data_IF_132347348093
#
_entry.id   IF_132347348093
#
_cell.length_a   1.000
_cell.length_b   1.000
_cell.length_c   1.000
_cell.angle_alpha   90.00
_cell.angle_beta   90.00
_cell.angle_gamma   90.00
#
_symmetry.space_group_name_H-M   'P 1'
#
loop_
_entity.id
_entity.type
_entity.pdbx_description
1 polymer ?
#
# COMPACT_ATOMS: atom_id res chain seq x y z
N UNK A 1 -60.90 21.87 -8.02
CA UNK A 1 -59.93 22.49 -7.71
C UNK A 1 -58.91 21.02 -6.78
N UNK A 2 -60.01 19.84 -6.57
CA UNK A 2 -59.09 18.63 -5.81
C UNK A 2 -58.44 17.95 -6.63
N UNK A 3 -58.25 17.52 -8.14
CA UNK A 3 -57.48 16.81 -9.25
C UNK A 3 -56.20 18.17 -9.18
N UNK A 4 -55.90 19.11 -9.48
CA UNK A 4 -54.70 19.62 -9.67
C UNK A 4 -53.55 19.48 -7.99
N UNK A 5 -54.49 19.42 -6.83
CA UNK A 5 -53.37 18.98 -5.66
C UNK A 5 -53.00 17.78 -5.72
N UNK A 6 -53.91 16.73 -6.23
CA UNK A 6 -53.55 15.41 -6.14
C UNK A 6 -52.44 14.95 -7.40
N UNK A 7 -52.19 15.99 -8.36
CA UNK A 7 -51.25 16.03 -9.59
C UNK A 7 -50.17 16.45 -9.07
N UNK A 8 -50.10 17.45 -8.37
CA UNK A 8 -49.03 18.16 -7.67
C UNK A 8 -48.16 17.35 -6.81
N UNK A 9 -48.87 16.25 -5.94
CA UNK A 9 -48.04 15.78 -5.04
C UNK A 9 -47.44 14.33 -5.58
N UNK A 10 -47.98 13.90 -6.53
CA UNK A 10 -47.35 12.77 -7.58
C UNK A 10 -46.25 12.99 -8.18
N UNK A 11 -46.21 14.51 -8.75
CA UNK A 11 -44.94 14.88 -9.43
C UNK A 11 -43.65 15.15 -8.49
N UNK A 12 -44.08 15.77 -7.07
CA UNK A 12 -42.76 15.73 -5.88
C UNK A 12 -42.56 14.76 -5.51
N UNK A 13 -43.21 12.86 -5.35
CA UNK A 13 -42.54 12.04 -5.17
C UNK A 13 -42.14 11.51 -6.35
N UNK A 14 -41.81 11.64 -7.61
CA UNK A 14 -41.06 11.14 -8.72
C UNK A 14 -39.78 11.50 -8.72
N UNK A 15 -39.51 13.25 -7.83
CA UNK A 15 -37.92 13.50 -8.08
C UNK A 15 -37.38 13.35 -6.62
N UNK A 16 -37.66 12.47 -5.68
CA UNK A 16 -37.44 11.64 -4.71
C UNK A 16 -36.72 10.62 -4.88
N UNK A 17 -36.09 9.86 -6.05
CA UNK A 17 -35.80 8.48 -6.19
C UNK A 17 -34.21 8.93 -7.22
N UNK A 18 -33.20 9.30 -6.51
CA UNK A 18 -32.30 9.07 -7.33
C UNK A 18 -31.32 9.15 -6.58
N UNK A 19 -30.85 8.04 -6.41
CA UNK A 19 -29.21 7.79 -5.16
C UNK A 19 -28.66 8.39 -6.18
N UNK A 20 -27.44 9.34 -6.00
CA UNK A 20 -26.82 10.02 -6.38
C UNK A 20 -25.22 9.30 -6.14
N UNK A 21 -24.69 8.52 -7.12
CA UNK A 21 -23.52 8.40 -7.36
C UNK A 21 -22.00 9.16 -7.62
N UNK A 22 -21.79 9.85 -6.71
CA UNK A 22 -21.13 11.20 -6.78
C UNK A 22 -19.31 9.92 -6.61
N UNK A 23 -18.30 10.34 -7.67
CA UNK A 23 -16.92 10.43 -7.53
C UNK A 23 -16.44 11.34 -7.61
N UNK A 24 -15.62 11.69 -6.21
CA UNK A 24 -14.79 13.02 -5.76
C UNK A 24 -13.15 12.46 -5.48
N UNK A 25 -12.63 13.34 -6.03
CA UNK A 25 -10.95 13.10 -5.81
C UNK A 25 -10.63 12.93 -4.26
N UNK A 26 -10.37 12.26 -3.46
CA UNK A 26 -9.63 12.49 -2.44
C UNK A 26 -8.01 12.27 -1.87
N UNK A 27 -7.69 13.02 -1.34
CA UNK A 27 -6.79 12.70 -0.37
C UNK A 27 -6.89 11.37 0.54
N UNK A 28 -6.70 10.08 -0.46
CA UNK A 28 -7.07 9.03 -0.17
C UNK A 28 -7.11 8.88 1.08
N UNK A 29 -8.37 7.61 1.99
CA UNK A 29 -8.66 7.07 2.99
C UNK A 29 -7.17 6.54 3.89
N UNK A 30 -6.74 7.43 4.92
CA UNK A 30 -5.98 6.93 5.26
C UNK A 30 -5.45 5.25 6.14
N UNK A 31 -4.75 4.49 4.93
CA UNK A 31 -4.98 3.12 5.30
C UNK A 31 -4.69 2.95 6.62
N UNK A 32 -3.34 3.70 7.02
CA UNK A 32 -2.73 4.02 8.54
C UNK A 32 -4.15 4.12 9.51
N UNK A 33 -5.46 4.66 9.44
CA UNK A 33 -6.83 5.15 10.05
C UNK A 33 -6.58 3.82 11.21
N UNK A 34 -6.90 2.92 10.29
CA UNK A 34 -7.14 1.65 10.96
C UNK A 34 -5.76 0.97 11.85
N UNK A 35 -4.65 1.51 12.03
CA UNK A 35 -3.16 1.09 12.30
C UNK A 35 -3.66 1.72 13.72
N UNK A 36 -3.62 2.97 12.98
CA UNK A 36 -3.14 4.17 14.35
C UNK A 36 -4.54 4.43 15.35
N UNK A 37 -5.39 3.29 14.76
CA UNK A 37 -6.48 3.15 15.80
C UNK A 37 -6.57 1.99 16.67
N UNK A 38 -5.24 1.07 16.31
CA UNK A 38 -4.73 -0.02 16.95
C UNK A 38 -3.21 0.13 17.59
N UNK A 39 -2.19 1.04 17.01
CA UNK A 39 -1.14 1.62 17.86
C UNK A 39 -1.19 3.19 17.89
N UNK A 40 -0.74 3.41 19.15
CA UNK A 40 -0.16 5.44 20.03
C UNK A 40 0.25 5.90 18.91
N UNK A 41 -0.14 6.96 18.61
CA UNK A 41 0.25 8.02 16.95
C UNK A 41 1.49 8.03 16.64
N UNK A 42 2.69 7.32 17.57
CA UNK A 42 4.30 7.70 17.10
C UNK A 42 5.29 6.51 17.70
N UNK A 43 4.39 5.82 18.60
CA UNK A 43 5.94 4.68 19.07
C UNK A 43 5.70 3.45 18.84
N UNK A 44 6.30 2.61 19.01
CA UNK A 44 6.76 0.79 18.66
C UNK A 44 5.62 0.05 19.31
N UNK A 45 4.66 -0.85 18.95
CA UNK A 45 3.94 -1.48 19.71
C UNK A 45 4.73 -2.41 20.94
N UNK A 46 4.18 -2.18 21.92
CA UNK A 46 4.05 -2.96 23.27
C UNK A 46 5.18 -4.15 23.19
N UNK A 47 4.55 -4.99 21.85
CA UNK A 47 5.87 -6.20 21.71
C UNK A 47 6.96 -5.81 21.15
N UNK A 48 7.18 -4.76 19.78
CA UNK A 48 8.47 -4.00 19.46
C UNK A 48 8.98 -4.07 20.83
N UNK A 49 8.63 -3.20 21.96
CA UNK A 49 9.57 -2.68 23.29
C UNK A 49 9.76 -3.76 23.85
N UNK A 50 9.07 -5.34 23.83
CA UNK A 50 9.56 -6.55 24.43
C UNK A 50 10.99 -6.83 23.58
N UNK A 51 10.72 -7.02 22.26
CA UNK A 51 12.07 -7.27 21.59
C UNK A 51 12.51 -6.56 21.79
N UNK A 52 12.69 -5.20 21.87
CA UNK A 52 14.16 -4.20 22.19
C UNK A 52 14.55 -4.48 23.44
N UNK A 53 13.65 -4.37 24.53
CA UNK A 53 14.34 -5.15 25.95
C UNK A 53 15.04 -6.06 25.94
N UNK A 54 14.45 -7.26 25.41
CA UNK A 54 15.37 -8.48 25.10
C UNK A 54 16.43 -8.45 24.13
N UNK A 55 16.79 -7.42 23.58
CA UNK A 55 18.14 -7.48 22.90
C UNK A 55 19.22 -6.27 23.19
N UNK A 56 18.88 -6.03 24.67
CA UNK A 56 19.28 -4.60 25.15
C UNK A 56 19.50 -3.45 24.12
N UNK A 57 17.99 -2.97 23.11
CA UNK A 57 18.41 -2.25 22.31
C UNK A 57 17.26 -1.31 22.87
N UNK A 58 16.30 -1.15 23.83
CA UNK A 58 15.43 -0.13 23.92
C UNK A 58 16.16 1.04 24.25
N UNK A 59 17.12 1.22 24.83
CA UNK A 59 17.80 2.44 25.16
C UNK A 59 18.52 3.29 23.79
N UNK A 60 18.86 2.03 22.92
CA UNK A 60 19.06 2.65 21.94
C UNK A 60 18.33 3.34 20.72
N UNK A 61 17.27 2.67 20.67
CA UNK A 61 16.10 3.26 19.83
C UNK A 61 15.83 4.58 20.37
N UNK A 62 15.64 5.29 21.34
CA UNK A 62 14.95 6.59 21.85
C UNK A 62 16.61 7.76 21.60
N UNK A 63 17.78 7.02 21.28
CA UNK A 63 19.01 7.96 21.20
C UNK A 63 19.17 7.82 19.31
N UNK A 64 19.15 6.55 19.10
CA UNK A 64 19.88 6.49 17.92
C UNK A 64 18.98 5.25 17.13
N UNK A 65 17.55 6.10 16.73
CA UNK A 65 17.17 4.88 15.85
C UNK A 65 17.56 4.31 14.43
N UNK A 66 17.88 4.83 13.67
CA UNK A 66 18.83 4.24 12.34
C UNK A 66 19.67 3.23 13.26
N UNK A 67 20.43 3.36 13.73
CA UNK A 67 21.72 2.02 14.47
C UNK A 67 20.82 1.31 15.24
N UNK A 68 19.77 1.55 15.58
CA UNK A 68 18.69 0.54 16.41
C UNK A 68 18.68 -0.94 15.16
N UNK A 69 17.84 0.31 13.80
CA UNK A 69 17.44 -0.79 12.96
C UNK A 69 18.37 -1.52 12.15
N UNK A 70 19.28 -1.00 12.11
CA UNK A 70 20.85 -1.86 12.13
C UNK A 70 21.30 -2.98 12.65
N UNK A 71 21.01 -3.13 14.19
CA UNK A 71 21.69 -4.08 14.79
C UNK A 71 20.30 -5.37 14.79
N UNK A 72 18.99 -4.55 14.66
CA UNK A 72 17.86 -5.42 14.70
C UNK A 72 17.86 -6.21 13.25
N UNK A 73 18.22 -5.64 12.22
CA UNK A 73 18.47 -6.40 11.02
C UNK A 73 19.31 -7.33 11.02
N UNK A 74 20.48 -6.92 11.33
CA UNK A 74 21.48 -7.90 11.41
C UNK A 74 21.45 -9.26 12.58
N UNK A 75 20.07 -9.04 13.70
CA UNK A 75 19.89 -9.93 14.48
C UNK A 75 18.92 -10.95 13.60
N UNK A 76 17.88 -10.19 12.79
CA UNK A 76 16.84 -10.90 12.06
C UNK A 76 17.28 -11.84 11.10
N UNK A 77 18.38 -11.32 10.33
CA UNK A 77 19.33 -12.21 9.25
C UNK A 77 19.56 -13.25 10.05
N UNK A 78 20.18 -13.07 11.30
CA UNK A 78 21.17 -14.31 11.61
C UNK A 78 20.11 -15.68 12.84
N UNK A 79 18.67 -14.49 13.04
CA UNK A 79 18.10 -15.57 13.99
C UNK A 79 16.49 -15.06 13.09
N UNK A 80 16.21 -15.33 12.11
CA UNK A 80 14.55 -14.63 11.73
C UNK A 80 13.67 -15.09 12.54
N UNK A 81 13.54 -15.13 13.81
CA UNK A 81 12.34 -15.31 14.77
C UNK A 81 11.19 -14.25 14.32
N UNK A 82 9.81 -14.62 14.40
CA UNK A 82 9.02 -13.95 14.35
C UNK A 82 8.80 -12.51 14.83
N UNK A 83 9.26 -12.59 15.93
CA UNK A 83 9.60 -10.92 16.94
C UNK A 83 10.61 -10.41 16.67
N UNK A 84 11.89 -11.10 15.98
CA UNK A 84 12.64 -10.06 15.13
C UNK A 84 12.39 -9.62 13.63
N UNK A 85 11.91 -10.18 13.14
CA UNK A 85 11.40 -9.64 11.74
C UNK A 85 10.13 -8.54 11.96
N UNK A 86 9.42 -8.89 12.80
CA UNK A 86 8.16 -8.20 12.73
C UNK A 86 8.71 -6.82 13.36
N UNK A 87 9.57 -6.65 14.52
CA UNK A 87 10.17 -5.69 15.04
C UNK A 87 11.18 -4.61 14.42
N UNK A 88 11.69 -5.62 13.09
CA UNK A 88 12.20 -4.80 11.84
C UNK A 88 11.67 -3.99 10.94
N UNK A 89 10.41 -4.84 11.31
CA UNK A 89 9.39 -3.91 9.81
C UNK A 89 9.01 -2.48 10.83
N UNK A 90 8.30 -2.68 11.74
CA UNK A 90 7.92 -1.62 12.53
C UNK A 90 9.11 -0.61 12.80
N UNK A 91 10.34 -0.79 13.57
CA UNK A 91 10.65 0.04 13.38
C UNK A 91 11.62 0.63 12.31
N UNK A 92 11.80 0.31 11.37
CA UNK A 92 12.12 0.83 9.73
C UNK A 92 10.92 1.32 9.32
N UNK A 93 9.81 1.16 9.28
CA UNK A 93 8.97 2.08 9.13
C UNK A 93 8.69 3.49 9.87
N UNK A 94 8.72 3.43 11.25
CA UNK A 94 8.63 4.69 12.15
C UNK A 94 10.36 5.62 11.89
N UNK A 95 11.16 4.89 11.34
CA UNK A 95 12.60 5.29 11.23
C UNK A 95 12.27 6.10 9.78
N UNK A 96 11.89 5.77 9.03
CA UNK A 96 11.63 6.42 7.52
C UNK A 96 10.38 6.83 7.59
N UNK A 97 9.65 7.18 8.59
CA UNK A 97 8.58 7.99 8.73
C UNK A 97 9.19 9.61 9.94
N UNK A 98 9.99 9.22 10.57
CA UNK A 98 10.91 10.59 11.01
C UNK A 98 11.76 10.98 10.45
N UNK A 99 12.49 10.59 9.15
CA UNK A 99 13.38 11.18 7.84
C UNK A 99 12.42 11.69 7.06
N UNK A 100 10.96 11.28 6.41
CA UNK A 100 9.89 12.10 6.41
C UNK A 100 10.48 13.18 5.11
N UNK A 101 9.75 14.45 4.57
CA UNK A 101 10.80 14.99 3.73
C UNK A 101 11.83 15.44 3.62
N UNK A 102 12.83 15.06 5.30
CA UNK A 102 13.40 16.11 5.55
C UNK A 102 14.77 15.04 4.70
N UNK A 103 14.45 14.12 4.44
CA UNK A 103 15.82 13.09 3.48
C UNK A 103 15.06 11.75 3.41
N UNK A 104 14.25 12.20 1.78
CA UNK A 104 13.37 11.87 0.95
C UNK A 104 14.26 10.45 0.40
N UNK A 105 15.53 10.54 0.48
CA UNK A 105 15.77 9.15 -0.18
C UNK A 105 16.45 8.01 1.23
N UNK A 106 16.82 8.45 2.36
CA UNK A 106 17.22 7.79 2.67
C UNK A 106 15.76 7.23 3.64
N UNK A 107 14.36 7.62 4.02
CA UNK A 107 13.13 7.50 4.05
C UNK A 107 12.65 6.47 3.13
N UNK A 108 12.68 6.49 1.84
CA UNK A 108 12.68 5.47 0.76
C UNK A 108 13.84 4.16 1.29
N UNK A 109 15.15 3.95 1.41
CA UNK A 109 15.44 2.79 2.13
C UNK A 109 14.95 2.00 3.34
N UNK A 110 14.56 2.63 4.71
CA UNK A 110 13.66 2.09 5.42
C UNK A 110 12.44 1.57 5.10
N UNK A 111 11.43 2.67 4.13
CA UNK A 111 10.55 1.86 3.51
C UNK A 111 10.67 0.63 2.85
N UNK A 112 11.85 0.69 2.25
CA UNK A 112 11.76 -1.09 1.25
C UNK A 112 12.27 -1.96 2.55
N UNK A 113 12.90 -1.55 3.46
CA UNK A 113 13.59 -3.21 4.69
C UNK A 113 12.41 -3.27 4.98
N UNK A 114 11.12 -2.12 5.38
CA UNK A 114 10.13 -2.36 6.08
C UNK A 114 9.22 -3.56 5.13
N UNK A 115 9.04 -3.09 4.00
CA UNK A 115 8.18 -4.00 2.88
C UNK A 115 8.89 -5.16 3.18
N UNK A 116 10.04 -5.59 2.79
CA UNK A 116 10.74 -6.84 2.90
C UNK A 116 10.40 -7.28 4.17
N UNK A 117 10.82 -6.23 5.22
CA UNK A 117 10.41 -7.32 6.85
C UNK A 117 9.30 -7.91 6.89
N UNK A 118 7.79 -7.24 6.52
CA UNK A 118 6.42 -7.38 6.70
C UNK A 118 6.29 -8.39 5.49
N UNK A 119 6.97 -8.96 4.43
CA UNK A 119 6.78 -9.45 3.65
C UNK A 119 7.14 -10.80 3.85
N UNK A 120 8.27 -10.89 4.57
CA UNK A 120 8.96 -12.20 5.37
C UNK A 120 7.78 -12.70 6.94
N UNK A 121 8.15 -11.71 7.25
CA UNK A 121 7.02 -12.19 8.21
C UNK A 121 5.45 -12.66 8.19
N UNK A 122 5.00 -12.24 6.97
CA UNK A 122 3.45 -12.82 6.56
C UNK A 122 3.71 -14.14 5.76
N UNK A 123 4.74 -14.27 4.91
CA UNK A 123 5.10 -15.15 4.16
C UNK A 123 5.51 -16.44 4.80
N UNK A 124 6.66 -16.16 6.05
CA UNK A 124 7.71 -17.17 7.15
C UNK A 124 6.76 -17.45 8.06
N UNK A 125 6.09 -17.13 8.53
CA UNK A 125 5.53 -17.48 9.83
C UNK A 125 4.67 -18.64 9.66
N UNK A 126 4.23 -19.50 10.89
CA UNK A 126 4.23 -20.65 11.06
C UNK A 126 2.77 -20.72 10.98
N UNK A 127 1.51 -21.65 10.83
CA UNK A 127 0.54 -22.14 11.03
C UNK A 127 -0.10 -21.95 12.23
N UNK A 128 -0.76 -20.58 12.28
CA UNK A 128 -1.48 -20.14 13.59
C UNK A 128 -1.04 -18.64 13.73
N UNK A 129 -0.38 -18.35 13.08
CA UNK A 129 0.24 -16.58 12.65
C UNK A 129 -1.14 -15.84 12.49
N UNK A 130 -2.16 -16.09 11.77
CA UNK A 130 -3.43 -15.23 11.43
C UNK A 130 -3.68 -14.95 12.79
N UNK A 131 -3.98 -15.44 14.19
CA UNK A 131 -4.73 -15.15 15.17
C UNK A 131 -3.64 -14.29 16.59
N UNK A 132 -2.32 -14.11 15.98
CA UNK A 132 -1.85 -13.15 16.24
C UNK A 132 -2.07 -11.47 15.69
N UNK A 133 -1.74 -10.73 16.62
CA UNK A 133 -2.22 -9.22 15.95
C UNK A 133 -1.29 -8.47 15.37
N UNK A 134 0.27 -8.82 15.27
CA UNK A 134 1.35 -8.51 14.51
C UNK A 134 1.15 -8.79 12.98
N UNK A 135 0.35 -10.49 13.03
CA UNK A 135 0.13 -10.47 11.61
C UNK A 135 -0.83 -9.31 10.49
N UNK A 136 -1.87 -9.01 11.59
CA UNK A 136 -2.43 -7.56 10.75
C UNK A 136 -1.94 -6.23 10.62
N UNK A 137 -0.88 -6.15 11.84
CA UNK A 137 -0.36 -4.98 11.62
C UNK A 137 1.27 -4.84 10.70
N UNK A 138 1.49 -6.24 10.64
CA UNK A 138 2.51 -6.41 9.68
C UNK A 138 1.78 -5.99 7.84
N UNK A 139 0.50 -6.58 7.64
CA UNK A 139 -0.34 -6.61 6.53
C UNK A 139 -0.50 -5.02 6.28
N UNK A 140 -0.72 -4.27 7.46
CA UNK A 140 -1.07 -3.16 7.59
C UNK A 140 -0.05 -1.92 6.92
N UNK A 141 1.38 -2.52 7.62
CA UNK A 141 2.63 -1.89 7.49
C UNK A 141 3.00 -2.21 5.76
N UNK A 142 2.77 -3.67 5.65
CA UNK A 142 3.31 -3.87 4.02
C UNK A 142 2.30 -2.85 2.83
N UNK A 143 0.92 -2.90 2.97
CA UNK A 143 0.25 -2.18 2.34
C UNK A 143 0.45 -0.62 2.55
N UNK A 144 0.30 -0.30 3.35
CA UNK A 144 0.55 1.60 3.30
C UNK A 144 1.82 1.68 3.12
N UNK A 145 2.85 0.95 3.00
CA UNK A 145 4.62 0.93 2.36
C UNK A 145 4.64 1.06 0.96
N UNK A 146 3.97 0.04 0.52
CA UNK A 146 3.55 -0.16 -0.36
C UNK A 146 3.00 0.75 -1.99
N UNK A 147 1.93 1.27 -1.19
CA UNK A 147 1.05 2.47 -1.28
C UNK A 147 2.14 3.78 -1.58
N UNK A 148 2.82 4.13 -0.29
CA UNK A 148 3.61 5.26 -0.75
C UNK A 148 4.61 5.59 -1.60
N UNK A 149 5.23 4.20 -1.56
CA UNK A 149 6.31 3.65 -3.30
C UNK A 149 5.90 3.78 -4.31
N UNK A 150 4.79 3.42 -4.33
CA UNK A 150 3.81 3.58 -5.85
C UNK A 150 3.55 5.10 -5.78
N UNK A 151 3.02 6.18 -5.49
CA UNK A 151 2.59 7.11 -5.30
C UNK A 151 3.72 8.05 -5.64
N UNK A 152 5.32 7.85 -4.72
CA UNK A 152 6.16 8.80 -5.24
C UNK A 152 6.82 8.06 -6.05
N UNK A 153 6.67 6.94 -6.72
CA UNK A 153 7.18 6.57 -8.02
C UNK A 153 6.64 7.72 -9.01
N UNK A 154 4.91 7.49 -9.26
CA UNK A 154 4.27 7.78 -9.97
C UNK A 154 4.49 9.33 -9.90
N UNK A 155 4.72 10.16 -9.00
CA UNK A 155 4.76 11.84 -9.00
C UNK A 155 6.02 12.08 -9.21
N UNK A 156 7.37 11.23 -9.42
CA UNK A 156 8.11 11.64 -9.96
C UNK A 156 8.51 10.77 -11.70
N UNK A 157 7.06 10.46 -11.95
CA UNK A 157 6.96 10.24 -13.74
C UNK A 157 7.76 8.86 -13.95
N UNK A 158 8.25 7.93 -13.09
CA UNK A 158 8.97 6.79 -12.87
C UNK A 158 8.25 5.28 -13.24
N UNK A 159 7.06 5.88 -12.76
CA UNK A 159 6.07 4.23 -12.60
C UNK A 159 5.51 4.19 -13.83
N UNK A 160 6.36 3.26 -14.58
CA UNK A 160 5.76 2.98 -15.94
C UNK A 160 5.34 1.25 -16.07
N UNK A 161 4.33 0.61 -15.82
CA UNK A 161 4.02 -0.63 -15.99
C UNK A 161 4.44 -1.76 -16.66
N UNK A 162 5.42 -0.76 -17.76
CA UNK A 162 5.17 -1.73 -19.16
C UNK A 162 7.12 -2.10 -18.81
N UNK A 163 7.70 -1.19 -18.38
CA UNK A 163 9.32 -1.63 -17.99
C UNK A 163 9.81 -2.12 -16.31
N UNK A 164 10.74 -2.38 -16.21
CA UNK A 164 11.18 -2.96 -15.06
C UNK A 164 11.42 -1.54 -14.28
N UNK A 165 11.43 -0.97 -13.28
CA UNK A 165 11.42 -0.02 -12.17
C UNK A 165 12.89 0.26 -11.74
N UNK A 166 13.43 1.35 -12.28
CA UNK A 166 15.00 1.58 -11.44
C UNK A 166 14.53 2.44 -10.55
N UNK A 167 15.23 1.70 -8.84
CA UNK A 167 15.35 2.13 -7.84
C UNK A 167 16.75 2.73 -7.44
N UNK A 168 16.98 3.74 -6.69
CA UNK A 168 18.35 4.08 -6.59
C UNK A 168 18.63 4.39 -4.74
N UNK A 169 19.56 4.15 -4.31
CA UNK A 169 19.32 3.75 -2.88
C UNK A 169 20.33 5.01 -2.28
N UNK A 170 20.41 5.72 -1.33
CA UNK A 170 21.26 6.68 -0.96
C UNK A 170 22.67 6.59 -0.81
N UNK A 171 22.69 5.28 -1.03
CA UNK A 171 24.64 5.32 -1.02
C UNK A 171 24.83 4.92 -2.68
N UNK A 172 24.11 5.65 -3.49
CA UNK A 172 24.18 5.07 -4.94
C UNK A 172 24.03 4.41 -5.70
N UNK A 173 23.61 2.94 -5.24
CA UNK A 173 23.20 2.14 -5.67
C UNK A 173 21.78 1.58 -6.21
N UNK A 174 22.02 1.00 -7.45
CA UNK A 174 21.18 0.80 -8.35
C UNK A 174 20.53 -0.69 -7.94
N UNK A 175 18.83 -0.45 -8.00
CA UNK A 175 18.43 -1.84 -8.28
C UNK A 175 17.32 -2.08 -9.17
N UNK A 176 16.93 -2.77 -9.75
CA UNK A 176 15.87 -3.16 -10.34
C UNK A 176 14.59 -4.12 -9.78
N UNK A 177 13.33 -3.73 -9.80
CA UNK A 177 12.19 -3.91 -10.01
C UNK A 177 11.71 -4.60 -10.76
N UNK A 178 11.84 -5.74 -10.89
CA UNK A 178 11.26 -6.42 -12.34
C UNK A 178 9.65 -6.27 -12.48
N UNK A 179 9.37 -5.62 -13.44
CA UNK A 179 7.64 -5.41 -13.60
C UNK A 179 7.31 -6.98 -13.84
N UNK A 180 5.82 -7.14 -13.22
CA UNK A 180 5.41 -9.09 -13.59
C UNK A 180 4.07 -8.55 -13.93
N UNK A 181 3.42 -9.13 -15.06
CA UNK A 181 2.38 -9.36 -15.21
C UNK A 181 1.33 -10.47 -14.96
N UNK A 182 0.54 -10.50 -13.76
CA UNK A 182 0.08 -11.87 -13.47
C UNK A 182 -1.78 -11.68 -13.84
N UNK A 183 -1.96 -13.37 -14.42
CA UNK A 183 -3.56 -12.87 -14.29
C UNK A 183 -4.22 -12.66 -15.05
N UNK A 184 -3.64 -11.37 -15.95
CA UNK A 184 -4.49 -10.39 -17.03
C UNK A 184 -4.42 -11.51 -18.18
N UNK A 185 -5.72 -10.98 -19.28
CA UNK A 185 -6.00 -11.40 -20.32
C UNK A 185 -5.58 -9.74 -21.08
N UNK A 186 -5.08 -9.16 -20.59
CA UNK A 186 -4.18 -8.20 -21.13
C UNK A 186 -3.14 -7.76 -21.47
N UNK A 187 -2.32 -7.53 -22.66
CA UNK A 187 -0.72 -7.61 -22.77
C UNK A 187 -0.39 -6.67 -21.84
N UNK A 188 1.51 -6.92 -22.04
CA UNK A 188 1.96 -5.57 -21.45
C UNK A 188 2.31 -4.46 -21.91
N UNK A 189 1.88 -4.19 -23.22
CA UNK A 189 1.72 -3.19 -23.99
C UNK A 189 0.60 -2.25 -23.89
N UNK A 190 -0.56 -2.97 -22.78
CA UNK A 190 -1.71 -2.69 -22.93
C UNK A 190 -2.24 -1.47 -21.74
N UNK A 191 -0.80 -1.66 -20.91
CA UNK A 191 -1.03 -1.11 -19.47
C UNK A 191 -0.22 0.36 -19.81
N UNK A 192 -1.08 1.35 -19.68
CA UNK A 192 -0.90 2.77 -19.34
C UNK A 192 -0.99 3.51 -17.88
N UNK A 193 -1.54 4.61 -17.80
CA UNK A 193 -1.19 5.08 -16.96
C UNK A 193 -1.98 4.14 -15.32
N UNK A 194 -1.03 4.05 -14.49
CA UNK A 194 -1.74 3.76 -13.53
C UNK A 194 -2.39 4.96 -12.31
N UNK A 195 -3.51 4.27 -11.43
CA UNK A 195 -3.92 5.22 -10.28
C UNK A 195 -4.34 4.71 -9.66
N UNK A 196 -3.79 5.03 -8.30
CA UNK A 196 -4.37 4.46 -7.05
C UNK A 196 -5.51 4.73 -6.89
N UNK A 197 -6.78 3.78 -6.23
CA UNK A 197 -8.02 3.88 -5.90
C UNK A 197 -7.63 4.17 -4.49
N UNK A 198 -7.69 4.65 -3.58
CA UNK A 198 -7.20 5.80 -2.63
C UNK A 198 -7.14 7.29 -3.07
N UNK A 199 -6.81 7.43 -4.61
CA UNK A 199 -7.22 8.95 -4.86
C UNK A 199 -8.80 9.03 -5.24
N UNK A 200 -9.56 8.40 -5.04
CA UNK A 200 -10.96 8.43 -5.38
C UNK A 200 -12.20 8.27 -3.87
N UNK A 201 -12.71 9.02 -4.44
CA UNK A 201 -13.74 8.86 -3.17
C UNK A 201 -15.32 8.35 -3.97
N UNK A 202 -15.97 6.90 -3.46
CA UNK A 202 -17.36 7.09 -3.87
C UNK A 202 -18.12 7.25 -2.74
N UNK A 203 -19.41 7.90 -3.24
CA UNK A 203 -20.37 8.00 -2.32
C UNK A 203 -21.76 7.71 -3.36
N UNK A 204 -23.03 7.30 -2.44
CA UNK A 204 -24.14 6.19 -3.26
C UNK A 204 -23.71 5.30 -3.96
N UNK A 205 -22.84 4.45 -3.55
CA UNK A 205 -22.37 3.21 -3.79
C UNK A 205 -22.19 2.47 -2.66
N UNK A 206 -22.54 0.94 -2.71
CA UNK A 206 -22.46 0.23 -1.56
C UNK A 206 -21.03 0.10 -1.76
N UNK A 207 -20.44 -0.15 -0.71
CA UNK A 207 -18.58 -0.01 -1.03
C UNK A 207 -18.62 -1.60 -0.44
N UNK A 208 -18.00 -2.41 -1.74
CA UNK A 208 -17.69 -3.62 -1.67
C UNK A 208 -16.02 -3.48 -1.46
N UNK A 209 -15.54 -3.96 -0.23
CA UNK A 209 -14.51 -4.09 -0.36
C UNK A 209 -13.87 -5.57 0.24
N UNK A 210 -12.79 -6.05 -0.69
CA UNK A 210 -12.15 -7.68 -0.31
C UNK A 210 -10.84 -7.23 0.23
N UNK A 211 -10.43 -7.43 1.85
CA UNK A 211 -9.49 -7.81 2.06
C UNK A 211 -8.09 -8.45 1.62
N UNK A 212 -6.79 -8.11 0.97
CA UNK A 212 -6.02 -8.26 0.65
C UNK A 212 -4.90 -7.78 0.53
N UNK A 213 -3.62 -8.81 0.01
CA UNK A 213 -2.28 -7.89 0.17
C UNK A 213 -1.70 -7.17 -0.90
N UNK A 214 -0.94 -5.56 -0.70
CA UNK A 214 -1.61 -5.44 -2.22
C UNK A 214 -1.55 -3.82 -1.98
N UNK A 215 -1.25 -2.93 -3.45
CA UNK A 215 -2.05 -2.10 -3.12
C UNK A 215 -3.27 -2.03 -4.29
N UNK A 216 -4.44 -1.68 -4.55
CA UNK A 216 -5.30 -1.55 -5.29
C UNK A 216 -5.63 -0.54 -6.31
N UNK A 217 -5.27 -0.31 -7.68
CA UNK A 217 -4.93 0.14 -8.76
C UNK A 217 -5.88 0.39 -9.70
N UNK A 218 -5.91 1.60 -10.37
CA UNK A 218 -7.43 1.13 -11.39
C UNK A 218 -6.19 1.62 -12.81
N UNK A 219 -5.83 0.49 -13.46
CA UNK A 219 -4.93 0.60 -14.47
C UNK A 219 -5.79 1.65 -16.16
N UNK A 220 -5.05 2.15 -16.93
CA UNK A 220 -5.85 3.10 -17.56
C UNK A 220 -5.29 2.32 -19.10
N UNK A 221 -6.18 1.99 -20.17
CA UNK A 221 -5.32 1.51 -21.24
C UNK A 221 -4.60 2.35 -21.79
N UNK A 222 -3.44 1.90 -22.38
CA UNK A 222 -2.52 2.50 -23.16
C UNK A 222 -2.95 3.02 -24.41
N UNK A 223 -3.18 4.09 -24.89
CA UNK A 223 -3.65 4.81 -25.73
C UNK A 223 -2.69 4.65 -27.02
N UNK A 224 -1.46 3.86 -27.00
CA UNK A 224 -1.04 3.58 -27.78
C UNK A 224 -0.87 1.90 -28.16
N UNK A 225 -1.74 1.13 -27.38
CA UNK A 225 -2.11 0.06 -27.96
C UNK A 225 -2.66 -0.51 -28.92
N UNK A 226 -2.68 -1.98 -29.95
CA UNK A 226 -3.33 -1.61 -30.88
C UNK A 226 -4.97 -1.76 -30.57
N UNK A 227 -5.86 -1.01 -31.69
CA UNK A 227 -7.24 -1.19 -31.13
C UNK A 227 -7.37 -2.55 -30.75
N UNK A 228 -8.63 -2.54 -29.97
CA UNK A 228 -9.12 -3.97 -29.20
C UNK A 228 -9.86 -4.48 -30.46
N UNK A 229 -9.32 -5.87 -31.18
CA UNK A 229 -9.77 -6.42 -32.16
C UNK A 229 -11.36 -6.40 -32.13
N UNK A 230 -11.96 -5.78 -31.43
CA UNK A 230 -13.34 -6.13 -31.02
C UNK A 230 -13.70 -4.67 -30.81
N UNK A 231 -15.04 -3.80 -31.82
CA UNK A 231 -15.46 -2.40 -31.75
C UNK A 231 -16.36 -2.31 -30.84
N UNK A 232 -16.05 -3.03 -29.66
CA UNK A 232 -17.34 -2.43 -28.44
C UNK A 232 -16.23 -1.80 -27.27
N UNK A 233 -15.41 -2.03 -27.32
CA UNK A 233 -14.42 -1.40 -26.47
C UNK A 233 -15.03 0.02 -26.61
N UNK A 234 -15.48 0.80 -24.94
CA UNK A 234 -15.57 2.22 -25.14
C UNK A 234 -13.56 2.96 -25.35
N UNK A 235 -13.84 3.73 -26.10
CA UNK A 235 -12.54 4.84 -25.86
C UNK A 235 -11.96 4.40 -24.96
N UNK A 236 -12.25 5.02 -23.67
CA UNK A 236 -11.18 4.76 -22.52
C UNK A 236 -11.52 3.53 -21.80
N UNK A 237 -10.72 2.77 -21.75
CA UNK A 237 -10.62 1.44 -21.18
C UNK A 237 -9.70 1.51 -19.88
N UNK A 238 -10.64 1.37 -18.80
CA UNK A 238 -9.90 0.86 -17.50
C UNK A 238 -10.55 -0.09 -17.05
N UNK A 239 -9.76 -0.72 -16.37
CA UNK A 239 -9.10 -2.17 -15.33
C UNK A 239 -8.68 -1.92 -14.39
N UNK A 240 -9.16 -2.88 -13.32
CA UNK A 240 -8.78 -3.28 -11.80
C UNK A 240 -7.73 -3.99 -11.85
N UNK A 241 -6.50 -3.67 -10.77
CA UNK A 241 -5.15 -4.39 -10.91
C UNK A 241 -4.94 -4.51 -9.66
N UNK A 242 -4.04 -5.02 -8.94
CA UNK A 242 -3.32 -5.03 -7.84
C UNK A 242 -1.48 -5.05 -7.82
N UNK A 243 -0.88 -4.05 -7.41
CA UNK A 243 0.65 -4.21 -7.36
C UNK A 243 0.75 -4.56 -5.92
N UNK A 244 1.67 -5.77 -5.88
CA UNK A 244 2.49 -6.66 -5.26
C UNK A 244 4.09 -6.34 -5.49
N UNK A 245 4.56 -6.18 -4.07
CA UNK A 245 6.23 -6.50 -4.13
C UNK A 245 6.11 -8.08 -3.60
N UNK A 246 6.96 -8.83 -4.59
CA UNK A 246 7.36 -9.61 -4.27
C UNK A 246 8.97 -10.02 -3.69
N UNK A 247 9.37 -10.34 -2.52
CA UNK A 247 10.54 -10.31 -2.36
C UNK A 247 10.97 -11.94 -2.66
N UNK A 248 12.24 -11.93 -3.20
CA UNK A 248 12.82 -13.50 -3.34
C UNK A 248 13.64 -13.33 -2.70
N UNK A 249 14.17 -14.98 -2.19
CA UNK A 249 14.69 -15.61 -1.22
C UNK A 249 14.08 -15.35 0.36
N UNK A 250 15.32 -15.01 0.98
CA UNK A 250 15.45 -14.67 2.50
C UNK A 250 15.20 -13.96 3.28
N UNK A 251 15.17 -13.50 4.45
CA UNK A 251 15.50 -11.85 4.52
C UNK A 251 17.41 -11.65 4.56
N UNK A 252 17.88 -12.52 4.98
CA UNK A 252 19.27 -12.45 4.59
C UNK A 252 19.71 -12.30 3.29
#
# INVERSE_FOLDING_TARGET
MENARRTLGLVLLLLAGCGRIEVSNSQGPDLLAAWRASVPDQDVSERTWQTLRSLDLAQLWNDRPGETVQRVYQTAIRDPRPDHVFTLAEISYLTGRRLGHKDPCQALTYYYLCAGAAYHYLFGSPTGAAFDPRYRLAFDLYNTILTRCLQAAQAAGRLDPRQDLQVSTCDGQEFRLSVRHHGFAWKPEEFGQLLPCSNFRTEGLTVHRTYGLGVPLIALRSANAPDPGHGHFPREVSFPVTAFFRFEGTLA
#
